data_IF_245508923940
#
_entry.id   IF_245508923940
#
_cell.length_a   1.000
_cell.length_b   1.000
_cell.length_c   1.000
_cell.angle_alpha   90.00
_cell.angle_beta   90.00
_cell.angle_gamma   90.00
#
_symmetry.space_group_name_H-M   'P 1'
#
loop_
_entity.id
_entity.type
_entity.pdbx_description
1 polymer ?
#
# COMPACT_ATOMS: atom_id res chain seq x y z
N UNK A 1 -11.34 -0.40 10.22
CA UNK A 1 -12.19 -1.01 11.06
C UNK A 1 -12.59 -2.43 10.37
N UNK A 2 -12.42 -3.63 11.31
CA UNK A 2 -12.40 -5.01 10.82
C UNK A 2 -12.13 -6.11 11.86
N UNK A 3 -12.74 -7.01 11.45
CA UNK A 3 -13.01 -8.19 12.38
C UNK A 3 -11.62 -9.42 11.66
N UNK A 4 -11.53 -8.88 10.57
CA UNK A 4 -10.63 -10.03 9.54
C UNK A 4 -9.68 -9.50 8.57
N UNK A 5 -8.36 -9.42 8.92
CA UNK A 5 -7.43 -8.72 7.76
C UNK A 5 -7.54 -8.72 6.15
N UNK A 6 -7.97 -10.29 6.21
CA UNK A 6 -8.27 -11.13 5.02
C UNK A 6 -9.44 -10.51 4.08
N UNK A 7 -10.39 -9.75 4.90
CA UNK A 7 -11.66 -9.57 4.02
C UNK A 7 -11.60 -8.30 3.17
N UNK A 8 -12.34 -8.21 2.22
CA UNK A 8 -12.06 -7.21 1.23
C UNK A 8 -12.58 -5.83 1.73
N UNK A 9 -12.07 -4.75 1.65
CA UNK A 9 -11.65 -3.09 2.25
C UNK A 9 -12.53 -2.20 1.80
N UNK A 10 -13.96 -2.24 2.08
CA UNK A 10 -14.56 -0.76 1.53
C UNK A 10 -14.01 0.56 2.34
N UNK A 11 -13.61 1.10 0.96
CA UNK A 11 -12.74 2.54 1.40
C UNK A 11 -14.15 3.70 0.88
N UNK A 12 -13.79 4.28 2.26
CA UNK A 12 -14.93 5.26 2.52
C UNK A 12 -14.50 6.98 2.72
N UNK A 13 -14.50 7.71 1.32
CA UNK A 13 -14.39 8.65 1.79
C UNK A 13 -14.89 9.63 2.11
N UNK A 14 -14.21 10.51 3.32
CA UNK A 14 -15.32 11.67 3.58
C UNK A 14 -14.64 13.06 3.68
N UNK A 15 -15.15 14.20 4.33
CA UNK A 15 -14.35 15.68 4.35
C UNK A 15 -14.93 15.79 5.55
N UNK A 16 -14.27 16.35 6.86
CA UNK A 16 -14.79 16.52 8.51
C UNK A 16 -15.80 18.08 8.19
N UNK A 17 -15.74 18.78 7.49
CA UNK A 17 -16.36 19.93 6.86
C UNK A 17 -17.47 19.99 6.07
N UNK A 18 -17.81 18.80 5.52
CA UNK A 18 -18.80 18.20 4.29
C UNK A 18 -20.14 17.87 5.22
N UNK A 19 -21.49 18.79 4.99
CA UNK A 19 -22.66 18.81 5.70
C UNK A 19 -23.13 17.21 4.96
N UNK A 20 -22.53 16.76 3.73
CA UNK A 20 -22.81 15.42 3.28
C UNK A 20 -22.50 14.57 3.93
N UNK A 21 -21.18 14.26 3.85
CA UNK A 21 -20.28 13.39 4.74
C UNK A 21 -20.59 13.45 6.13
N UNK A 22 -21.13 14.01 6.77
CA UNK A 22 -21.94 13.96 8.40
C UNK A 22 -22.81 13.65 8.01
N UNK A 23 -24.20 13.69 6.90
CA UNK A 23 -24.81 12.92 6.95
C UNK A 23 -24.74 11.31 6.62
N UNK A 24 -23.97 11.00 5.41
CA UNK A 24 -23.82 9.65 5.44
C UNK A 24 -23.02 8.77 6.30
N UNK A 25 -21.93 9.58 7.49
CA UNK A 25 -21.80 9.03 8.68
C UNK A 25 -22.64 8.45 10.26
N UNK A 26 -23.43 9.79 9.84
CA UNK A 26 -24.86 9.69 10.83
C UNK A 26 -25.68 9.05 10.50
N UNK A 27 -25.87 8.36 9.21
CA UNK A 27 -27.20 7.59 8.95
C UNK A 27 -26.96 6.20 7.93
N UNK A 28 -25.60 6.20 7.06
CA UNK A 28 -25.56 5.03 6.53
C UNK A 28 -24.18 4.49 6.94
N UNK A 29 -23.07 5.37 7.40
CA UNK A 29 -21.93 4.48 7.84
C UNK A 29 -22.18 3.30 9.37
N UNK A 30 -22.98 2.94 10.03
CA UNK A 30 -23.58 2.74 10.84
C UNK A 30 -24.01 1.01 10.24
N UNK A 31 -24.99 1.45 9.32
CA UNK A 31 -25.55 0.17 8.34
C UNK A 31 -24.45 -0.22 8.14
N UNK A 32 -24.11 -0.04 7.31
CA UNK A 32 -22.65 -0.36 6.56
C UNK A 32 -21.42 -1.19 7.31
N UNK A 33 -21.53 -0.71 8.93
CA UNK A 33 -20.92 -1.49 9.82
C UNK A 33 -21.52 -2.74 10.64
N UNK A 34 -22.69 -2.24 10.51
CA UNK A 34 -23.37 -3.40 10.95
C UNK A 34 -23.92 -4.69 10.21
N UNK A 35 -24.10 -4.16 9.13
CA UNK A 35 -24.20 -5.77 8.00
C UNK A 35 -23.28 -6.33 7.79
N UNK A 36 -21.97 -5.34 7.57
CA UNK A 36 -21.32 -5.82 6.86
C UNK A 36 -19.49 -6.10 7.83
N UNK A 37 -19.26 -5.26 8.25
CA UNK A 37 -17.83 -4.84 9.45
C UNK A 37 -18.36 -6.02 10.38
N UNK A 38 -19.54 -6.02 11.36
CA UNK A 38 -19.71 -7.22 12.72
C UNK A 38 -19.92 -8.28 12.03
N UNK A 39 -20.72 -8.71 10.96
CA UNK A 39 -20.63 -10.37 10.14
C UNK A 39 -19.30 -10.92 9.87
N UNK A 40 -18.55 -10.01 9.61
CA UNK A 40 -17.33 -10.51 9.46
C UNK A 40 -16.91 -10.34 7.90
N UNK A 41 -17.82 -10.08 6.95
CA UNK A 41 -17.60 -9.91 5.51
C UNK A 41 -16.67 -8.77 5.02
N UNK A 42 -16.92 -7.87 5.57
CA UNK A 42 -16.06 -6.36 5.06
C UNK A 42 -14.97 -6.13 6.18
N UNK A 43 -13.81 -5.46 5.94
CA UNK A 43 -13.36 -4.41 6.48
C UNK A 43 -13.72 -2.85 5.96
N UNK A 44 -13.42 -1.79 6.92
CA UNK A 44 -13.84 -0.23 6.46
C UNK A 44 -12.49 0.73 6.60
N UNK A 45 -12.19 1.25 5.91
CA UNK A 45 -10.93 1.87 5.76
C UNK A 45 -11.24 3.37 5.40
N UNK A 46 -11.05 4.58 6.03
CA UNK A 46 -11.16 6.08 5.87
C UNK A 46 -10.38 6.45 5.26
N UNK A 47 -10.82 7.34 4.52
CA UNK A 47 -10.17 8.41 3.63
C UNK A 47 -10.67 9.68 3.57
N UNK A 48 -9.46 10.80 4.00
CA UNK A 48 -10.30 12.00 4.06
C UNK A 48 -10.05 12.99 3.12
N UNK A 49 -10.61 13.26 2.61
CA UNK A 49 -10.73 13.75 0.93
C UNK A 49 -10.29 15.59 1.30
N UNK A 50 -9.46 16.21 0.96
CA UNK A 50 -9.26 17.28 1.72
C UNK A 50 -9.48 18.41 0.16
N UNK A 51 -8.67 17.56 -0.90
CA UNK A 51 -8.29 18.75 -2.22
C UNK A 51 -9.53 17.99 -3.08
N UNK A 52 -9.96 19.21 -4.29
CA UNK A 52 -10.47 18.53 -5.19
C UNK A 52 -9.45 17.94 -6.26
N UNK A 53 -10.28 16.84 -6.60
CA UNK A 53 -9.42 15.85 -7.49
C UNK A 53 -8.63 16.56 -8.55
N UNK A 54 -9.86 17.20 -9.14
CA UNK A 54 -9.87 18.01 -10.41
C UNK A 54 -8.85 19.83 -10.69
N UNK A 55 -8.93 20.04 -9.04
CA UNK A 55 -7.58 20.86 -8.68
C UNK A 55 -7.19 20.87 -7.31
N UNK A 56 -6.09 20.43 -7.35
CA UNK A 56 -5.45 19.54 -6.29
C UNK A 56 -5.19 20.57 -5.24
N UNK A 57 -5.05 22.23 -5.44
CA UNK A 57 -4.83 22.97 -4.47
C UNK A 57 -5.57 23.90 -4.27
N UNK A 58 -6.39 23.16 -4.56
CA UNK A 58 -8.10 23.55 -3.94
C UNK A 58 -8.39 22.62 -2.61
N UNK A 59 -9.00 23.29 -2.02
CA UNK A 59 -9.52 22.62 -1.01
C UNK A 59 -11.26 22.23 -1.32
N UNK A 60 -11.77 20.90 -1.02
CA UNK A 60 -12.79 20.14 -1.55
C UNK A 60 -14.10 20.79 -1.20
N UNK A 61 -14.13 21.61 0.00
CA UNK A 61 -15.61 21.92 0.52
C UNK A 61 -15.39 23.35 0.88
N UNK A 62 -13.97 24.10 0.97
CA UNK A 62 -13.89 25.90 1.43
C UNK A 62 -12.90 26.15 0.48
N UNK A 63 -12.67 27.40 0.69
CA UNK A 63 -11.05 28.13 0.30
C UNK A 63 -9.93 28.41 1.21
N UNK A 64 -10.01 27.52 2.36
CA UNK A 64 -9.28 27.51 3.72
C UNK A 64 -8.69 25.70 4.03
N UNK A 65 -7.33 25.69 4.51
CA UNK A 65 -6.98 24.95 5.31
C UNK A 65 -7.36 24.23 6.03
N UNK A 66 -8.58 24.76 6.86
CA UNK A 66 -9.53 23.73 7.75
C UNK A 66 -9.66 22.46 7.42
N UNK A 67 -9.64 22.02 6.19
CA UNK A 67 -9.80 20.83 6.01
C UNK A 67 -8.51 19.79 5.74
N UNK A 68 -7.58 20.04 5.33
CA UNK A 68 -6.81 19.56 5.82
C UNK A 68 -6.07 19.40 7.04
N UNK A 69 -6.19 20.72 7.99
CA UNK A 69 -5.93 20.62 9.40
C UNK A 69 -6.59 19.74 9.90
N UNK A 70 -8.35 19.70 9.76
CA UNK A 70 -8.60 18.23 10.09
C UNK A 70 -8.04 16.87 10.08
N UNK A 71 -7.62 16.63 8.64
CA UNK A 71 -7.46 15.33 8.46
C UNK A 71 -6.15 15.30 9.03
N UNK A 72 -4.97 16.01 8.83
CA UNK A 72 -4.09 15.46 9.67
C UNK A 72 -4.10 15.47 11.28
N UNK A 73 -4.98 15.95 12.29
CA UNK A 73 -5.32 15.86 13.80
C UNK A 73 -6.04 14.40 13.69
N UNK A 74 -6.66 14.01 12.26
CA UNK A 74 -7.26 12.65 12.23
C UNK A 74 -6.35 11.72 12.20
N UNK A 75 -5.21 11.55 11.42
CA UNK A 75 -4.27 10.68 11.12
C UNK A 75 -3.40 10.84 12.37
N UNK A 76 -3.01 11.80 13.05
CA UNK A 76 -2.07 12.29 14.12
C UNK A 76 -3.22 11.24 15.44
N UNK A 77 -3.70 11.50 15.48
CA UNK A 77 -5.43 10.77 16.30
C UNK A 77 -4.78 8.82 16.44
N UNK A 78 -4.96 8.74 14.85
CA UNK A 78 -4.70 7.39 14.52
C UNK A 78 -3.11 6.47 14.68
N UNK A 79 -2.30 7.36 14.45
CA UNK A 79 -1.00 7.21 14.10
C UNK A 79 -0.41 7.23 16.13
N UNK A 80 -1.09 8.17 16.97
CA UNK A 80 -0.32 8.11 18.26
C UNK A 80 -1.28 7.23 18.79
N UNK A 81 -2.92 7.17 19.40
CA UNK A 81 -3.61 6.98 20.01
C UNK A 81 -5.04 5.82 19.16
N UNK A 82 -4.37 4.83 18.69
CA UNK A 82 -5.61 4.81 17.82
C UNK A 82 -7.11 3.99 18.27
N UNK A 83 -6.44 3.41 19.79
CA UNK A 83 -7.89 3.28 20.95
C UNK A 83 -9.12 4.70 20.84
N UNK A 84 -8.44 5.79 20.73
CA UNK A 84 -9.30 6.56 21.02
C UNK A 84 -9.87 7.55 19.28
N UNK A 85 -9.26 6.74 18.59
CA UNK A 85 -9.20 7.19 17.09
C UNK A 85 -10.69 7.48 16.85
N UNK A 86 -11.97 5.63 17.23
CA UNK A 86 -13.21 6.14 16.90
C UNK A 86 -13.95 7.42 17.44
N UNK A 87 -13.99 7.64 18.98
CA UNK A 87 -14.60 8.24 19.69
C UNK A 87 -14.23 9.62 19.39
N UNK A 88 -13.04 9.94 18.44
CA UNK A 88 -12.61 11.27 17.90
C UNK A 88 -13.57 11.30 16.91
N UNK A 89 -13.15 10.66 15.85
CA UNK A 89 -13.71 10.78 14.54
C UNK A 89 -16.00 10.97 14.49
N UNK A 90 -16.19 10.21 15.83
CA UNK A 90 -17.45 10.15 15.47
C UNK A 90 -17.95 11.90 16.04
N UNK A 91 -17.26 11.72 17.42
CA UNK A 91 -17.80 13.47 18.02
C UNK A 91 -17.65 14.43 16.58
N UNK A 92 -16.37 14.46 15.83
CA UNK A 92 -15.91 15.71 14.97
C UNK A 92 -17.65 15.10 14.10
N UNK A 93 -18.43 14.37 13.76
CA UNK A 93 -19.18 14.71 12.97
C UNK A 93 -20.41 14.86 13.93
N UNK A 94 -21.13 14.35 15.06
CA UNK A 94 -21.63 14.50 16.05
C UNK A 94 -21.65 16.21 16.30
N UNK A 95 -20.28 16.94 16.81
CA UNK A 95 -20.55 17.92 16.94
C UNK A 95 -20.07 18.93 15.84
N UNK A 96 -20.67 18.59 14.52
CA UNK A 96 -20.40 19.23 12.83
C UNK A 96 -20.13 20.37 13.10
N UNK A 97 -19.38 20.98 12.70
CA UNK A 97 -19.23 22.56 12.04
C UNK A 97 -18.97 23.38 11.05
N UNK A 98 -19.51 24.09 9.85
CA UNK A 98 -18.98 24.57 9.03
C UNK A 98 -18.21 25.72 8.86
N UNK A 99 -17.70 25.55 10.36
CA UNK A 99 -16.66 26.32 10.73
C UNK A 99 -14.96 26.03 10.48
N UNK A 100 -14.49 26.89 10.15
CA UNK A 100 -12.82 26.45 10.15
C UNK A 100 -12.35 25.75 11.17
N UNK A 101 -11.77 24.69 11.00
CA UNK A 101 -11.00 23.97 11.84
C UNK A 101 -9.95 25.04 12.21
N UNK A 102 -9.54 25.49 13.31
CA UNK A 102 -8.31 25.98 13.82
C UNK A 102 -7.54 24.97 14.65
N UNK A 103 -6.35 25.16 14.97
CA UNK A 103 -5.39 24.34 15.86
C UNK A 103 -5.92 24.15 16.84
N UNK A 104 -6.37 25.15 17.39
CA UNK A 104 -7.07 25.03 19.57
C UNK A 104 -8.37 24.69 19.04
N UNK A 105 -9.48 24.71 18.21
CA UNK A 105 -10.19 24.11 18.04
C UNK A 105 -10.44 22.38 17.77
N UNK A 106 -9.32 21.57 17.34
CA UNK A 106 -9.29 20.66 17.23
C UNK A 106 -8.43 19.96 18.42
N UNK A 107 -7.38 20.65 18.77
CA UNK A 107 -7.05 20.17 20.37
C UNK A 107 -8.16 20.42 21.65
N UNK A 108 -9.14 20.93 21.28
CA UNK A 108 -10.52 20.90 22.59
C UNK A 108 -11.18 20.09 21.38
N UNK A 109 -11.53 19.74 20.64
CA UNK A 109 -12.05 18.58 19.82
C UNK A 109 -11.88 17.14 20.34
N UNK A 110 -10.40 17.06 20.19
CA UNK A 110 -9.62 16.02 20.36
C UNK A 110 -9.73 15.82 21.94
N UNK A 111 -9.76 16.34 22.95
CA UNK A 111 -9.61 16.41 24.43
C UNK A 111 -11.34 16.45 24.91
N UNK A 112 -12.13 16.40 24.49
CA UNK A 112 -13.67 16.33 24.56
C UNK A 112 -13.61 15.04 23.97
N UNK A 113 -12.97 14.28 23.21
CA UNK A 113 -13.36 12.99 22.59
C UNK A 113 -12.43 11.88 23.56
N UNK A 114 -11.68 12.53 24.25
CA UNK A 114 -11.14 11.62 25.71
C UNK A 114 -9.91 11.70 24.56
N UNK A 115 -9.32 11.90 24.38
CA UNK A 115 -7.82 11.77 23.48
C UNK A 115 -6.94 12.02 24.48
N UNK A 116 -6.17 11.88 24.69
CA UNK A 116 -4.99 11.79 26.03
C UNK A 116 -3.33 12.45 25.43
N UNK A 117 -3.13 11.77 24.03
CA UNK A 117 -1.44 12.49 23.78
C UNK A 117 -1.88 13.57 23.19
N UNK A 118 -2.47 14.51 23.18
CA UNK A 118 -3.14 15.53 22.19
C UNK A 118 -1.39 16.43 22.15
N UNK A 119 -0.91 17.09 23.16
CA UNK A 119 0.65 17.76 22.50
C UNK A 119 1.34 16.69 21.71
N UNK A 120 1.54 15.74 21.66
CA UNK A 120 2.69 14.84 20.58
C UNK A 120 1.51 14.32 19.37
N UNK A 121 -0.28 14.67 19.02
CA UNK A 121 -0.25 14.38 17.97
C UNK A 121 -1.01 16.27 17.42
N UNK A 122 -0.50 16.80 17.68
CA UNK A 122 -0.48 18.31 17.76
C UNK A 122 0.90 18.71 17.03
N UNK A 123 1.91 18.30 17.72
CA UNK A 123 3.06 18.19 17.52
C UNK A 123 3.52 17.71 15.42
N UNK A 124 2.81 16.36 15.60
CA UNK A 124 3.27 15.58 14.70
C UNK A 124 2.06 16.35 13.65
N UNK A 125 1.16 16.61 13.58
CA UNK A 125 -0.18 16.75 12.55
C UNK A 125 0.10 18.54 11.82
N UNK A 126 0.67 19.54 12.95
CA UNK A 126 0.67 20.89 12.26
C UNK A 126 2.45 21.06 12.14
N UNK A 127 3.63 20.08 12.09
CA UNK A 127 4.32 20.19 11.68
C UNK A 127 4.27 19.47 10.17
N UNK A 128 3.52 18.93 9.68
CA UNK A 128 3.46 18.66 8.07
C UNK A 128 3.85 17.22 7.87
N UNK A 129 3.77 16.51 9.11
CA UNK A 129 3.78 14.48 9.21
C UNK A 129 3.10 14.24 8.05
N UNK A 130 2.23 14.53 7.91
CA UNK A 130 1.18 13.41 7.34
C UNK A 130 0.43 14.58 6.17
N UNK A 131 1.20 15.72 5.58
CA UNK A 131 1.01 16.30 4.44
C UNK A 131 0.82 15.49 2.83
N UNK A 132 1.86 14.77 3.66
CA UNK A 132 1.81 13.05 2.18
C UNK A 132 0.33 12.36 2.07
N UNK A 133 0.25 11.89 3.63
CA UNK A 133 -1.19 10.80 3.77
C UNK A 133 -2.25 11.41 3.42
N UNK A 134 -2.53 13.50 3.21
CA UNK A 134 -3.45 13.87 3.03
C UNK A 134 -3.73 14.40 1.00
N UNK A 135 -2.77 14.31 0.98
CA UNK A 135 -2.15 14.44 -0.41
C UNK A 135 -2.43 13.57 -1.24
N UNK A 136 -2.10 12.13 -0.97
CA UNK A 136 -2.43 10.59 -1.09
C UNK A 136 -3.98 10.37 -1.41
N UNK A 137 -4.50 10.75 -0.27
CA UNK A 137 -5.99 10.37 -0.45
C UNK A 137 -6.71 11.45 -1.48
N UNK A 138 -6.14 12.54 -2.18
CA UNK A 138 -6.65 13.00 -2.90
C UNK A 138 -6.31 12.59 -4.72
N UNK A 139 -4.85 12.18 -4.71
CA UNK A 139 -4.12 11.56 -6.00
C UNK A 139 -5.12 9.89 -6.05
N UNK A 140 -4.93 9.23 -4.95
CA UNK A 140 -6.73 7.97 -4.57
C UNK A 140 -7.48 8.58 -5.37
N UNK A 141 -8.28 9.58 -5.28
CA UNK A 141 -9.19 10.08 -5.55
C UNK A 141 -9.35 9.94 -6.94
N UNK A 142 -8.17 10.58 -7.59
CA UNK A 142 -8.31 10.81 -8.97
C UNK A 142 -8.07 9.89 -10.29
N UNK A 143 -7.04 8.66 -9.53
CA UNK A 143 -7.03 7.81 -9.74
C UNK A 143 -8.61 6.54 -9.92
N UNK A 144 -8.97 6.82 -9.34
CA UNK A 144 -10.61 5.90 -9.11
C UNK A 144 -11.68 7.02 -10.09
N UNK A 145 -11.34 8.53 -10.29
CA UNK A 145 -12.64 9.23 -10.86
C UNK A 145 -13.52 9.96 -10.08
N UNK A 146 -13.10 9.39 -8.74
CA UNK A 146 -13.55 9.91 -7.66
C UNK A 146 -13.70 12.05 -7.55
N UNK A 147 -14.51 12.53 -7.54
CA UNK A 147 -14.39 14.05 -8.00
C UNK A 147 -15.35 15.14 -6.33
N UNK A 148 -15.86 14.00 -5.57
CA UNK A 148 -16.71 14.79 -4.33
C UNK A 148 -16.91 13.45 -3.06
N UNK A 149 -17.31 13.36 -1.73
CA UNK A 149 -17.66 13.44 -0.95
C UNK A 149 -19.24 13.40 -0.53
N UNK A 150 -19.86 12.64 0.27
CA UNK A 150 -19.35 11.04 0.54
C UNK A 150 -18.97 9.93 -0.29
N UNK A 151 -17.83 9.26 -0.75
CA UNK A 151 -17.78 8.46 -1.39
C UNK A 151 -17.64 6.72 -0.82
N UNK A 152 -17.88 5.99 -1.23
CA UNK A 152 -17.43 4.71 -0.87
C UNK A 152 -17.20 4.15 -2.28
N UNK A 153 -15.74 3.32 -2.37
CA UNK A 153 -14.99 2.31 -3.32
C UNK A 153 -14.97 1.23 -2.78
N UNK A 154 -15.13 0.01 -3.58
CA UNK A 154 -15.22 -1.04 -3.55
C UNK A 154 -14.37 -1.39 -4.56
N UNK A 155 -12.99 -2.01 -4.54
CA UNK A 155 -12.64 -2.60 -5.87
C UNK A 155 -12.26 -1.23 -6.76
N UNK A 156 -12.66 -1.02 -8.13
CA UNK A 156 -12.37 0.02 -8.72
C UNK A 156 -13.91 1.24 -9.00
N UNK A 157 -14.82 0.13 -8.23
CA UNK A 157 -16.04 0.28 -8.89
C UNK A 157 -16.16 2.10 -7.42
N UNK A 158 -16.75 2.88 -7.72
CA UNK A 158 -17.80 3.62 -6.44
C UNK A 158 -18.47 3.99 -6.73
N UNK A 159 -19.45 4.65 -5.41
CA UNK A 159 -20.59 5.28 -5.46
C UNK A 159 -20.82 6.49 -4.48
N UNK A 160 -21.72 7.13 -4.38
CA UNK A 160 -21.95 8.97 -3.73
C UNK A 160 -22.53 7.73 -2.51
N UNK A 161 -21.68 8.57 -1.16
CA UNK A 161 -22.73 7.75 -0.21
C UNK A 161 -23.95 8.30 -0.21
N UNK A 162 -24.54 9.06 -0.37
CA UNK A 162 -25.65 9.80 -0.41
C UNK A 162 -27.33 9.32 -1.02
N UNK A 163 -26.81 8.12 -1.90
CA UNK A 163 -28.05 7.78 -2.67
C UNK A 163 -28.67 6.45 -1.96
N UNK A 164 -29.77 6.33 -2.02
CA UNK A 164 -30.42 5.07 -2.20
C UNK A 164 -29.61 3.60 -1.89
N UNK A 165 -30.04 2.69 -1.63
CA UNK A 165 -29.15 1.49 -1.58
C UNK A 165 -27.80 1.75 -1.79
N UNK A 166 -27.04 2.19 -0.83
CA UNK A 166 -25.76 1.62 -0.87
C UNK A 166 -25.10 0.31 -0.09
N UNK A 167 -26.02 -0.21 0.72
CA UNK A 167 -26.05 -1.68 0.96
C UNK A 167 -26.25 -2.55 0.42
N UNK A 168 -26.84 -2.22 -0.60
CA UNK A 168 -27.09 -3.35 -2.39
C UNK A 168 -26.00 -2.94 -2.93
N UNK A 169 -25.51 -1.85 -3.11
CA UNK A 169 -24.21 -1.64 -4.24
C UNK A 169 -23.18 -2.33 -3.38
N UNK A 170 -22.96 -2.15 -1.98
CA UNK A 170 -22.00 -3.29 -1.66
C UNK A 170 -22.02 -4.66 -1.65
N UNK A 171 -23.81 -4.81 -1.16
CA UNK A 171 -23.75 -6.43 -1.87
C UNK A 171 -23.12 -6.93 -2.84
N UNK A 172 -23.56 -6.59 -4.17
CA UNK A 172 -22.68 -6.71 -5.55
C UNK A 172 -21.93 -6.37 -5.78
N UNK A 173 -21.02 -5.62 -5.06
CA UNK A 173 -19.49 -5.78 -5.07
C UNK A 173 -18.62 -6.95 -4.48
N UNK A 174 -19.29 -6.66 -2.94
CA UNK A 174 -19.40 -8.47 -2.26
C UNK A 174 -19.11 -9.02 -2.77
N UNK A 175 -20.36 -9.67 -3.47
CA UNK A 175 -20.44 -11.03 -3.79
C UNK A 175 -19.30 -11.59 -5.19
N UNK A 176 -18.66 -10.28 -5.86
CA UNK A 176 -17.90 -10.13 -6.83
C UNK A 176 -16.37 -10.37 -6.27
N UNK A 177 -16.13 -9.88 -5.06
CA UNK A 177 -14.81 -10.53 -4.13
C UNK A 177 -14.98 -12.04 -3.53
N UNK A 178 -16.41 -12.26 -2.90
CA UNK A 178 -16.30 -13.45 -2.51
C UNK A 178 -15.91 -14.72 -3.12
N UNK A 179 -16.40 -15.14 -5.00
CA UNK A 179 -16.11 -15.48 -5.31
C UNK A 179 -14.27 -15.99 -5.76
N UNK A 180 -13.86 -15.62 -4.71
CA UNK A 180 -12.27 -15.82 -4.78
C UNK A 180 -11.74 -16.47 -3.82
N UNK A 181 -10.44 -17.01 -4.22
CA UNK A 181 -9.66 -18.22 -2.98
C UNK A 181 -8.19 -17.48 -2.52
N UNK A 182 -8.17 -18.04 -1.40
CA UNK A 182 -6.61 -17.62 -1.17
C UNK A 182 -6.23 -19.24 -0.55
N UNK A 183 -4.63 -19.83 -1.38
CA UNK A 183 -4.47 -20.79 -1.16
C UNK A 183 -3.07 -20.49 -0.32
N UNK A 184 -2.88 -21.38 0.74
CA UNK A 184 -1.30 -21.59 1.24
C UNK A 184 -0.91 -21.94 1.24
N UNK A 185 0.45 -22.86 0.29
CA UNK A 185 1.35 -23.56 0.24
C UNK A 185 2.52 -23.61 0.96
N UNK A 186 3.13 -24.47 1.25
CA UNK A 186 5.06 -24.32 1.77
C UNK A 186 5.58 -24.67 0.24
N UNK A 187 6.82 -23.79 0.32
CA UNK A 187 7.87 -23.96 -1.05
C UNK A 187 8.56 -24.71 -0.01
N UNK A 188 9.22 -26.15 -0.85
CA UNK A 188 10.46 -26.90 -0.27
C UNK A 188 9.76 -27.02 1.33
N UNK A 189 8.66 -27.63 1.64
CA UNK A 189 8.16 -28.56 2.78
C UNK A 189 9.46 -29.41 2.90
N UNK A 190 9.18 -29.69 4.62
CA UNK A 190 10.19 -30.07 5.18
C UNK A 190 11.47 -30.03 5.52
N UNK A 191 12.21 -28.85 4.71
CA UNK A 191 13.63 -28.62 4.85
C UNK A 191 13.53 -26.80 5.35
N UNK A 192 15.00 -26.53 5.66
CA UNK A 192 15.22 -25.43 6.30
C UNK A 192 15.05 -24.00 5.38
N UNK A 193 14.72 -24.23 4.03
CA UNK A 193 14.35 -23.48 3.01
C UNK A 193 12.65 -22.91 3.19
N UNK A 194 12.00 -24.19 4.06
CA UNK A 194 10.37 -23.72 3.97
C UNK A 194 10.01 -22.14 4.13
N UNK A 195 8.73 -21.71 3.75
CA UNK A 195 8.32 -20.85 3.42
C UNK A 195 7.27 -20.44 2.74
N UNK A 196 5.86 -19.80 3.13
CA UNK A 196 5.04 -20.02 2.80
C UNK A 196 4.69 -19.47 1.30
N UNK A 197 4.17 -19.45 0.56
CA UNK A 197 3.58 -19.29 -0.72
C UNK A 197 2.02 -18.68 -0.80
N UNK A 198 1.41 -17.47 -0.55
CA UNK A 198 0.47 -17.23 -1.15
C UNK A 198 -0.23 -17.16 -2.15
N UNK A 199 -1.23 -17.53 -2.64
CA UNK A 199 -1.76 -17.50 -3.89
C UNK A 199 -3.42 -16.96 -3.60
N UNK A 200 -3.38 -16.22 -4.37
CA UNK A 200 -4.76 -15.18 -3.86
C UNK A 200 -5.37 -15.24 -5.39
N UNK A 201 -6.30 -15.65 -5.85
CA UNK A 201 -6.89 -15.54 -6.79
C UNK A 201 -8.39 -15.18 -6.88
N UNK A 202 -8.58 -14.24 -7.81
CA UNK A 202 -10.03 -13.33 -7.68
C UNK A 202 -11.05 -14.28 -8.19
N UNK A 203 -10.86 -15.61 -8.63
CA UNK A 203 -11.88 -16.17 -9.42
C UNK A 203 -12.40 -15.75 -10.93
N UNK A 204 -11.92 -14.70 -11.11
CA UNK A 204 -12.16 -13.61 -11.98
C UNK A 204 -11.49 -13.74 -13.44
N UNK A 205 -11.74 -13.61 -14.82
CA UNK A 205 -10.57 -13.08 -15.65
C UNK A 205 -9.37 -12.02 -15.16
N UNK A 206 -8.43 -12.21 -15.23
CA UNK A 206 -7.46 -10.59 -15.23
C UNK A 206 -6.16 -10.75 -15.19
N UNK A 207 -4.88 -10.17 -14.61
CA UNK A 207 -3.40 -10.32 -14.96
C UNK A 207 -3.02 -10.97 -13.78
N UNK A 208 -2.57 -11.80 -13.69
CA UNK A 208 -1.47 -12.73 -12.73
C UNK A 208 -0.65 -11.59 -12.39
N UNK A 209 -0.07 -11.54 -11.03
CA UNK A 209 1.17 -10.82 -10.35
C UNK A 209 1.97 -11.63 -9.73
N UNK A 210 3.04 -11.62 -9.86
CA UNK A 210 3.96 -12.28 -8.76
C UNK A 210 4.64 -11.49 -8.12
N UNK A 211 4.83 -11.26 -6.48
CA UNK A 211 5.06 -10.21 -5.70
C UNK A 211 6.16 -10.90 -4.73
N UNK A 212 7.64 -10.77 -4.35
CA UNK A 212 8.64 -11.83 -3.55
C UNK A 212 9.13 -10.30 -3.03
N UNK A 213 9.45 -10.83 -1.55
CA UNK A 213 10.62 -9.97 -0.74
C UNK A 213 11.36 -11.56 -0.06
N UNK A 214 12.38 -10.93 0.28
CA UNK A 214 13.46 -11.54 1.80
C UNK A 214 14.25 -12.44 0.88
N UNK A 215 15.09 -11.99 -0.19
CA UNK A 215 15.89 -12.29 -0.61
C UNK A 215 17.13 -12.44 -0.11
N UNK A 216 17.43 -11.28 0.57
CA UNK A 216 18.39 -10.81 1.52
C UNK A 216 17.74 -10.78 2.30
N UNK A 217 18.04 -11.09 3.77
CA UNK A 217 17.77 -11.26 5.50
C UNK A 217 17.67 -10.01 6.09
N UNK A 218 18.79 -9.39 6.18
CA UNK A 218 19.38 -8.20 6.52
C UNK A 218 18.07 -7.05 6.02
N UNK A 219 17.33 -7.43 5.00
CA UNK A 219 16.49 -5.85 4.23
C UNK A 219 15.06 -6.45 4.64
N UNK A 220 14.45 -5.96 6.06
CA UNK A 220 13.26 -6.14 6.80
C UNK A 220 12.30 -5.21 6.40
N UNK A 221 12.66 -4.21 5.35
CA UNK A 221 11.54 -3.78 4.53
C UNK A 221 11.01 -4.04 3.72
N UNK A 222 11.64 -5.29 3.00
CA UNK A 222 11.20 -5.71 1.41
C UNK A 222 10.48 -6.84 1.87
N UNK A 223 10.62 -7.75 3.07
CA UNK A 223 10.06 -8.92 3.04
C UNK A 223 8.80 -8.19 4.17
N UNK A 224 8.87 -7.49 4.96
CA UNK A 224 7.58 -6.67 5.79
C UNK A 224 6.33 -6.24 4.83
N UNK A 225 7.32 -5.45 3.53
CA UNK A 225 6.35 -5.25 2.69
C UNK A 225 5.33 -5.78 1.92
N UNK A 226 6.35 -7.39 1.63
CA UNK A 226 5.76 -8.22 0.96
C UNK A 226 4.78 -9.12 1.70
N UNK A 227 5.13 -9.38 2.92
CA UNK A 227 4.15 -9.74 4.03
C UNK A 227 2.53 -9.03 3.64
N UNK A 228 2.39 -7.59 4.02
CA UNK A 228 1.08 -6.56 3.64
C UNK A 228 1.05 -6.89 2.36
N UNK A 229 1.66 -7.38 1.29
CA UNK A 229 0.84 -7.64 -0.20
C UNK A 229 0.22 -8.84 0.11
N UNK A 230 0.39 -9.90 0.96
CA UNK A 230 -0.47 -10.80 1.06
C UNK A 230 -1.96 -10.44 1.78
N UNK A 231 -2.10 -9.39 1.79
CA UNK A 231 -3.78 -8.76 2.08
C UNK A 231 -4.44 -8.66 1.33
N UNK A 232 -4.05 -7.85 -0.19
CA UNK A 232 -4.72 -7.35 -0.96
C UNK A 232 -5.20 -8.52 -1.89
N UNK A 233 -6.61 -8.26 -2.17
CA UNK A 233 -7.35 -9.48 -2.59
C UNK A 233 -7.39 -8.48 -4.09
N UNK A 234 -6.71 -9.04 -5.13
CA UNK A 234 -6.54 -8.99 -6.59
C UNK A 234 -8.52 -9.17 -7.39
N UNK A 235 -8.93 -8.23 -8.01
CA UNK A 235 -9.89 -7.41 -8.39
C UNK A 235 -10.60 -8.36 -10.01
N UNK A 236 -9.69 -8.90 -10.23
CA UNK A 236 -9.86 -9.92 -11.14
C UNK A 236 -7.88 -10.28 -11.94
N UNK A 237 -7.97 -11.78 -12.11
CA UNK A 237 -7.20 -12.53 -11.43
C UNK A 237 -6.52 -12.85 -10.68
N UNK A 238 -4.99 -13.00 -10.59
CA UNK A 238 -4.29 -13.42 -9.44
C UNK A 238 -3.06 -12.46 -8.97
N UNK A 239 -2.68 -13.09 -7.35
CA UNK A 239 -1.33 -12.26 -6.90
C UNK A 239 -1.02 -13.47 -6.13
N UNK A 240 0.32 -13.50 -6.39
CA UNK A 240 0.80 -14.46 -5.96
C UNK A 240 2.46 -13.89 -5.51
N UNK A 241 2.10 -14.26 -3.61
CA UNK A 241 3.52 -13.67 -3.07
C UNK A 241 4.26 -14.70 -2.20
N UNK A 242 5.50 -14.26 -1.93
CA UNK A 242 6.18 -15.05 -1.37
C UNK A 242 6.78 -14.00 -0.54
N UNK A 243 6.87 -13.77 0.52
CA UNK A 243 7.00 -12.57 1.79
C UNK A 243 8.67 -12.93 1.87
N UNK A 244 8.95 -14.36 2.21
CA UNK A 244 10.46 -14.54 2.93
C UNK A 244 11.03 -15.05 1.98
N UNK A 245 11.46 -14.91 1.07
CA UNK A 245 11.71 -16.07 -0.46
C UNK A 245 13.11 -16.68 0.26
N UNK A 246 13.88 -16.27 0.71
CA UNK A 246 15.51 -16.88 1.50
C UNK A 246 15.13 -16.98 3.31
N UNK A 247 14.34 -18.30 3.67
CA UNK A 247 14.40 -18.30 5.25
C UNK A 247 15.01 -18.64 5.87
N UNK A 248 15.68 -18.80 5.55
CA UNK A 248 17.49 -19.08 6.54
C UNK A 248 18.51 -17.49 6.84
N UNK A 249 18.10 -17.11 5.34
CA UNK A 249 19.23 -15.56 5.35
C UNK A 249 17.86 -14.49 6.53
N UNK A 250 17.00 -14.77 6.72
CA UNK A 250 15.65 -13.82 7.13
C UNK A 250 16.10 -13.93 8.55
N UNK A 251 15.81 -16.09 9.23
CA UNK A 251 16.08 -16.40 10.60
C UNK A 251 17.49 -15.28 11.37
N UNK A 252 18.70 -15.13 10.46
CA UNK A 252 19.76 -14.28 11.02
C UNK A 252 20.10 -13.33 10.34
N UNK A 253 18.83 -12.51 9.92
CA UNK A 253 18.79 -10.67 9.36
C UNK A 253 20.25 -10.99 8.61
N UNK A 254 20.62 -11.48 7.59
CA UNK A 254 22.27 -11.46 7.13
C UNK A 254 21.69 -12.17 5.56
N UNK A 255 22.46 -11.33 4.61
CA UNK A 255 22.80 -11.19 3.15
C UNK A 255 23.09 -12.88 2.46
N UNK A 256 24.18 -13.45 3.14
CA UNK A 256 24.44 -14.61 2.90
C UNK A 256 24.60 -15.25 4.47
N UNK A 257 24.08 -16.49 3.43
CA UNK A 257 23.84 -18.18 3.98
C UNK A 257 25.09 -18.85 3.85
N UNK A 258 24.96 -19.90 4.36
CA UNK A 258 26.20 -21.01 4.16
C UNK A 258 25.95 -21.47 2.18
N UNK A 259 24.80 -21.07 1.73
CA UNK A 259 24.10 -21.63 -0.09
C UNK A 259 24.76 -19.92 -0.59
N UNK A 260 25.23 -18.84 0.14
CA UNK A 260 25.80 -17.58 -0.35
C UNK A 260 24.14 -16.92 -0.58
N UNK A 261 24.69 -15.45 -1.21
CA UNK A 261 23.94 -15.13 -2.05
C UNK A 261 22.22 -15.62 -2.98
N UNK A 262 21.38 -15.46 -2.35
CA UNK A 262 20.51 -16.14 -3.53
C UNK A 262 20.08 -15.53 -4.59
N UNK A 263 20.21 -14.02 -4.28
CA UNK A 263 20.08 -12.92 -5.64
C UNK A 263 21.29 -13.08 -6.22
N UNK A 264 21.80 -14.37 -6.98
CA UNK A 264 23.10 -14.23 -7.57
C UNK A 264 23.31 -15.38 -8.35
N UNK A 265 21.91 -16.51 -7.49
CA UNK A 265 21.80 -17.52 -8.38
C UNK A 265 20.53 -18.03 -9.49
N UNK A 266 20.08 -16.98 -9.96
CA UNK A 266 19.08 -17.06 -11.57
C UNK A 266 20.25 -16.62 -12.49
N UNK A 267 21.04 -17.51 -13.25
CA UNK A 267 21.34 -16.63 -14.53
C UNK A 267 20.43 -16.75 -15.71
N UNK A 268 20.64 -16.33 -16.70
CA UNK A 268 19.23 -16.20 -17.92
C UNK A 268 20.16 -17.09 -18.81
N UNK A 269 18.97 -17.95 -19.30
CA UNK A 269 19.57 -19.22 -20.54
C UNK A 269 19.89 -20.06 -20.21
N UNK A 270 20.02 -20.48 -18.45
CA UNK A 270 20.07 -21.89 -17.77
C UNK A 270 19.27 -21.75 -16.39
N UNK A 271 19.51 -22.94 -15.88
CA UNK A 271 18.24 -23.77 -14.51
C UNK A 271 19.23 -22.69 -13.34
N UNK A 272 18.65 -22.10 -12.78
CA UNK A 272 18.83 -21.43 -11.21
C UNK A 272 20.05 -22.61 -10.61
N UNK A 273 21.09 -21.66 -10.20
CA UNK A 273 22.34 -22.51 -9.54
C UNK A 273 21.75 -23.18 -7.67
N UNK A 274 20.48 -23.07 -6.86
CA UNK A 274 20.72 -23.60 -6.15
C UNK A 274 18.99 -24.16 -6.15
N UNK A 275 18.86 -25.33 -5.12
CA UNK A 275 17.23 -25.75 -4.67
C UNK A 275 16.47 -24.76 -4.92
N UNK A 276 17.20 -23.61 -3.25
CA UNK A 276 16.19 -22.39 -3.61
C UNK A 276 15.99 -21.95 -4.69
N UNK A 277 16.65 -21.48 -5.14
CA UNK A 277 16.46 -20.08 -6.78
C UNK A 277 15.48 -21.31 -7.47
N UNK A 278 15.69 -22.67 -7.66
CA UNK A 278 15.38 -23.50 -8.80
C UNK A 278 13.74 -23.26 -8.28
N UNK A 279 13.54 -23.52 -6.68
CA UNK A 279 12.43 -23.95 -6.63
C UNK A 279 11.45 -22.42 -6.65
N UNK A 280 12.08 -21.26 -6.16
CA UNK A 280 11.34 -19.98 -6.78
C UNK A 280 10.97 -19.48 -7.80
N UNK A 281 11.96 -20.06 -9.25
CA UNK A 281 11.94 -20.09 -10.42
C UNK A 281 10.52 -20.91 -10.96
N UNK A 282 10.76 -21.88 -10.73
CA UNK A 282 9.80 -22.93 -10.87
C UNK A 282 8.20 -22.90 -10.43
N UNK A 283 8.21 -21.91 -9.19
CA UNK A 283 6.75 -21.61 -8.73
C UNK A 283 6.55 -20.31 -9.61
N UNK A 284 7.11 -19.71 -10.20
CA UNK A 284 6.77 -18.24 -11.05
C UNK A 284 6.09 -18.73 -12.06
N UNK A 285 7.58 -19.69 -12.79
CA UNK A 285 6.86 -20.40 -13.97
C UNK A 285 5.03 -21.12 -14.30
N UNK A 286 5.17 -21.72 -12.61
CA UNK A 286 3.82 -22.23 -12.86
C UNK A 286 2.73 -21.31 -12.75
N UNK A 287 3.03 -19.91 -12.14
CA UNK A 287 1.62 -19.34 -12.06
C UNK A 287 2.21 -18.52 -13.55
N UNK A 288 2.81 -18.38 -14.39
CA UNK A 288 2.74 -17.05 -15.69
C UNK A 288 2.37 -16.28 -15.99
N UNK A 289 3.12 -15.17 -14.31
CA UNK A 289 2.57 -14.14 -14.13
C UNK A 289 2.61 -12.55 -15.29
N UNK A 290 2.07 -12.09 -15.32
CA UNK A 290 2.13 -10.89 -16.66
C UNK A 290 3.15 -9.48 -15.76
N UNK A 291 3.33 -9.72 -14.81
CA UNK A 291 4.49 -8.96 -14.00
C UNK A 291 4.84 -9.52 -12.71
N UNK A 292 5.90 -9.30 -12.51
CA UNK A 292 6.78 -9.44 -11.42
C UNK A 292 7.57 -8.01 -10.40
N UNK A 293 7.53 -8.17 -9.50
CA UNK A 293 7.79 -7.36 -8.29
C UNK A 293 8.46 -7.88 -7.26
N UNK A 294 9.92 -7.23 -7.10
CA UNK A 294 11.14 -7.75 -6.21
C UNK A 294 11.46 -6.78 -5.09
N UNK A 295 11.00 -6.85 -3.65
CA UNK A 295 11.40 -6.11 -2.95
C UNK A 295 12.13 -5.82 -2.01
N UNK A 296 13.17 -4.89 -2.18
CA UNK A 296 14.70 -5.19 -1.18
C UNK A 296 14.80 -3.74 -0.43
N UNK A 297 15.81 -3.82 0.42
CA UNK A 297 15.96 -2.31 0.98
C UNK A 297 18.14 -2.40 0.78
N UNK A 298 18.27 -1.58 0.81
CA UNK A 298 19.61 -0.55 0.59
C UNK A 298 19.83 -0.15 1.43
N UNK A 299 21.46 -0.29 2.36
CA UNK A 299 21.93 0.50 3.21
C UNK A 299 22.36 1.55 3.35
N UNK A 300 22.38 2.13 2.09
CA UNK A 300 22.35 4.16 1.09
C UNK A 300 21.65 3.77 0.26
N UNK A 301 22.04 5.45 -0.60
CA UNK A 301 20.70 5.33 -1.40
C UNK A 301 21.45 6.00 -2.96
N UNK A 302 20.55 5.78 -4.11
CA UNK A 302 21.46 5.68 -5.22
C UNK A 302 21.30 7.12 -5.89
N UNK A 303 22.64 7.27 -6.52
CA UNK A 303 23.05 8.28 -6.84
C UNK A 303 23.87 9.26 -5.94
N UNK A 304 23.46 9.03 -4.45
CA UNK A 304 23.91 9.53 -3.15
C UNK A 304 24.94 9.29 -2.15
N UNK A 305 25.20 7.63 -1.98
CA UNK A 305 25.90 6.56 -0.99
C UNK A 305 26.60 6.00 -2.18
N UNK A 306 26.50 6.43 -3.33
CA UNK A 306 26.95 4.68 -4.02
C UNK A 306 26.24 3.66 -3.93
N UNK A 307 24.91 3.15 -3.62
CA UNK A 307 24.16 2.37 -3.58
C UNK A 307 22.95 2.19 -4.14
N UNK A 308 22.44 1.66 -4.03
CA UNK A 308 20.76 1.18 -4.90
C UNK A 308 19.43 1.42 -3.92
N UNK A 309 19.63 1.71 -3.03
CA UNK A 309 18.30 2.21 -2.14
C UNK A 309 17.55 3.53 -2.54
N UNK A 310 16.50 3.51 -2.23
CA UNK A 310 15.77 4.77 -2.97
C UNK A 310 15.18 4.76 -4.40
N UNK A 311 15.40 3.69 -5.08
CA UNK A 311 15.18 3.40 -6.23
C UNK A 311 14.37 2.03 -7.13
N UNK A 312 14.14 2.32 -7.92
CA UNK A 312 13.57 1.34 -8.66
C UNK A 312 14.24 0.95 -9.94
N UNK A 313 14.51 -0.64 -10.16
CA UNK A 313 15.42 -1.20 -11.46
C UNK A 313 14.43 -1.91 -11.99
N UNK A 314 13.40 -0.88 -13.43
CA UNK A 314 12.92 -2.02 -14.05
C UNK A 314 13.49 -2.75 -14.96
N UNK A 315 12.98 -3.63 -15.48
CA UNK A 315 13.21 -4.46 -16.87
C UNK A 315 13.03 -3.75 -17.99
N UNK A 316 13.48 -3.95 -19.24
CA UNK A 316 13.22 -3.74 -20.15
C UNK A 316 12.00 -3.83 -20.91
N UNK A 317 11.11 -3.97 -20.42
CA UNK A 317 9.53 -4.23 -21.01
C UNK A 317 9.08 -2.90 -20.82
N UNK A 318 8.71 -2.47 -19.78
CA UNK A 318 7.87 -0.83 -19.28
C UNK A 318 8.47 -0.13 -18.15
N UNK A 319 9.84 -0.07 -18.78
CA UNK A 319 10.68 1.39 -17.84
C UNK A 319 10.03 2.36 -17.52
N UNK A 320 9.02 3.10 -18.02
CA UNK A 320 8.31 4.23 -18.15
C UNK A 320 7.57 4.10 -16.92
N UNK A 321 6.81 2.84 -16.70
CA UNK A 321 6.20 2.91 -15.37
C UNK A 321 6.88 2.41 -14.11
N UNK A 322 8.07 2.85 -13.82
CA UNK A 322 8.85 2.83 -13.05
C UNK A 322 9.11 4.13 -12.54
N UNK A 323 9.31 4.57 -13.55
CA UNK A 323 9.23 6.53 -13.41
C UNK A 323 8.18 7.07 -12.98
N UNK A 324 7.41 6.42 -13.69
CA UNK A 324 5.82 7.57 -12.74
C UNK A 324 5.90 7.17 -11.46
N UNK A 325 6.01 5.54 -11.46
CA UNK A 325 5.56 5.24 -9.43
C UNK A 325 6.43 6.24 -8.40
N UNK A 326 7.91 6.45 -9.11
CA UNK A 326 8.68 7.49 -8.65
C UNK A 326 8.08 8.33 -8.62
N UNK A 327 7.79 8.95 -9.46
CA UNK A 327 7.36 10.46 -9.16
C UNK A 327 6.13 9.76 -8.08
N UNK A 328 5.38 9.31 -8.18
CA UNK A 328 4.35 9.04 -7.22
C UNK A 328 4.61 9.19 -5.97
N UNK A 329 5.89 8.21 -5.42
CA UNK A 329 6.03 7.88 -4.60
C UNK A 329 6.85 9.20 -3.52
N UNK A 330 7.51 10.26 -4.48
CA UNK A 330 8.35 11.59 -4.35
C UNK A 330 6.94 12.53 -3.54
N UNK A 331 6.22 12.55 -4.72
CA UNK A 331 4.61 13.45 -4.45
C UNK A 331 4.13 13.22 -3.31
N UNK A 332 4.14 12.01 -2.82
CA UNK A 332 2.84 11.53 -1.88
C UNK A 332 3.56 10.51 -0.91
N UNK A 333 4.71 10.30 -0.65
CA UNK A 333 5.26 9.59 0.49
C UNK A 333 6.37 9.85 0.91
N UNK A 334 7.18 10.76 -0.02
CA UNK A 334 8.49 11.19 0.99
C UNK A 334 8.02 12.59 1.44
N UNK A 335 8.40 12.70 2.66
CA UNK A 335 7.81 14.04 3.75
C UNK A 335 9.29 14.78 3.44
N UNK A 336 9.69 15.93 3.18
CA UNK A 336 10.48 16.43 2.96
C UNK A 336 11.32 17.36 3.91
N UNK A 337 10.08 17.59 5.11
CA UNK A 337 10.06 18.13 6.27
C UNK A 337 11.11 17.01 7.18
N UNK A 338 11.08 15.51 6.95
CA UNK A 338 11.29 14.53 7.49
C UNK A 338 12.86 13.50 6.56
N UNK A 339 12.50 14.11 5.85
CA UNK A 339 13.55 13.36 4.63
C UNK A 339 14.56 14.37 3.54
N UNK A 340 15.27 14.97 3.67
CA UNK A 340 16.08 15.70 2.35
C UNK A 340 15.24 15.42 1.28
N UNK A 341 15.74 16.02 0.06
CA UNK A 341 15.41 15.54 -1.42
C UNK A 341 16.22 14.21 -2.34
N UNK A 342 17.11 14.15 -1.08
CA UNK A 342 18.13 12.98 -1.86
C UNK A 342 17.58 11.64 -1.57
N UNK A 343 16.49 11.31 -0.86
CA UNK A 343 15.43 10.35 -0.39
C UNK A 343 14.68 10.15 -1.57
N UNK A 344 14.49 11.18 -2.46
CA UNK A 344 13.56 10.95 -3.23
C UNK A 344 13.98 9.58 -4.64
N UNK A 345 13.45 8.60 -4.36
CA UNK A 345 13.36 7.66 -5.48
C UNK A 345 13.37 8.38 -6.59
N UNK A 346 14.43 6.87 -7.17
CA UNK A 346 15.12 7.27 -8.92
C UNK A 346 15.09 6.01 -9.30
N UNK A 347 14.04 6.63 -10.70
CA UNK A 347 13.94 5.49 -11.89
C UNK A 347 15.95 4.88 -11.88
N UNK A 348 16.22 3.51 -11.44
CA UNK A 348 17.46 3.02 -12.08
C UNK A 348 17.76 2.69 -13.40
N UNK A 349 19.01 2.14 -13.48
CA UNK A 349 19.20 1.37 -14.92
C UNK A 349 18.85 0.22 -15.42
N UNK A 350 17.59 -0.07 -16.02
CA UNK A 350 17.53 -1.47 -17.07
C UNK A 350 17.72 -2.34 -16.80
N UNK A 351 17.06 -3.48 -16.59
CA UNK A 351 17.26 -4.88 -15.99
C UNK A 351 16.99 -5.45 -17.65
N UNK A 352 18.21 -6.05 -18.24
CA UNK A 352 18.34 -6.64 -19.53
C UNK A 352 18.91 -8.24 -19.43
N UNK A 353 18.97 -9.28 -18.46
CA UNK A 353 19.38 -10.33 -18.53
C UNK A 353 20.72 -10.40 -18.40
N UNK A 354 21.42 -9.43 -18.19
CA UNK A 354 23.29 -9.47 -18.15
C UNK A 354 23.37 -9.85 -17.09
N UNK A 355 22.55 -10.37 -16.11
CA UNK A 355 23.27 -10.52 -14.41
C UNK A 355 22.49 -11.98 -13.92
N UNK A 356 23.18 -12.66 -13.22
CA UNK A 356 21.85 -13.74 -12.52
C UNK A 356 21.42 -13.30 -11.34
N UNK A 357 20.58 -12.43 -11.42
CA UNK A 357 19.97 -11.70 -10.50
C UNK A 357 18.55 -12.30 -10.71
N UNK A 358 17.63 -12.69 -9.62
CA UNK A 358 15.92 -12.81 -10.29
C UNK A 358 15.14 -11.84 -11.54
N UNK A 359 14.76 -10.75 -11.28
CA UNK A 359 14.45 -9.64 -12.00
C UNK A 359 15.52 -9.84 -12.85
N UNK A 360 16.73 -10.19 -12.79
CA UNK A 360 17.45 -9.99 -14.77
C UNK A 360 17.16 -11.19 -15.62
N UNK A 361 16.41 -11.94 -14.56
CA UNK A 361 16.52 -13.67 -15.45
C UNK A 361 14.66 -13.59 -15.86
N UNK A 362 14.22 -13.30 -15.13
CA UNK A 362 12.31 -12.45 -15.46
C UNK A 362 12.15 -11.85 -16.74
N UNK A 363 13.58 -10.97 -16.85
CA UNK A 363 13.66 -10.47 -18.50
C UNK A 363 14.13 -11.04 -19.24
N UNK A 364 15.33 -11.86 -18.88
CA UNK A 364 16.15 -12.66 -20.06
C UNK A 364 15.62 -13.46 -20.53
N UNK A 365 14.78 -14.71 -19.66
CA UNK A 365 14.17 -15.73 -20.41
C UNK A 365 12.71 -15.60 -20.64
N UNK A 366 12.01 -14.45 -20.07
CA UNK A 366 10.46 -14.61 -20.44
C UNK A 366 9.85 -13.20 -20.95
N UNK A 367 11.19 -12.50 -21.12
CA UNK A 367 11.20 -10.66 -21.55
C UNK A 367 9.62 -10.07 -20.80
N UNK A 368 9.28 -10.66 -19.58
CA UNK A 368 8.33 -10.00 -18.67
C UNK A 368 8.39 -8.37 -18.10
N UNK A 369 7.43 -7.92 -18.38
CA UNK A 369 7.63 -6.72 -16.65
C UNK A 369 8.02 -7.03 -15.59
N UNK A 370 9.60 -6.76 -15.05
CA UNK A 370 9.80 -6.97 -13.62
C UNK A 370 10.28 -5.62 -13.30
N UNK A 371 10.60 -5.47 -11.89
CA UNK A 371 10.67 -4.64 -10.95
C UNK A 371 11.79 -5.00 -9.97
N UNK A 372 12.58 -4.59 -9.47
CA UNK A 372 13.49 -4.42 -8.36
C UNK A 372 13.30 -3.40 -7.45
N UNK A 373 12.34 -2.87 -6.41
CA UNK A 373 12.02 -1.77 -5.92
C UNK A 373 12.76 -2.12 -4.52
N UNK A 374 13.88 -0.96 -4.40
CA UNK A 374 15.03 -0.76 -3.31
C UNK A 374 14.48 0.52 -2.76
N UNK A 375 13.80 0.43 -1.14
CA UNK A 375 13.81 1.29 -0.18
C UNK A 375 15.38 1.63 0.53
N UNK A 376 15.12 2.51 1.44
CA UNK A 376 16.93 2.56 1.62
C UNK A 376 16.26 2.37 3.69
N UNK A 377 17.59 1.45 3.86
CA UNK A 377 17.97 1.70 5.68
C UNK A 377 18.51 2.85 6.02
N UNK A 378 19.23 3.83 5.57
CA UNK A 378 20.14 4.72 5.88
C UNK A 378 19.17 5.65 6.30
N UNK A 379 19.37 5.85 7.96
CA UNK A 379 18.16 6.84 8.75
C UNK A 379 16.89 7.18 8.49
N UNK A 380 16.20 6.06 8.07
CA UNK A 380 15.29 5.87 7.75
C UNK A 380 13.81 5.17 8.79
N UNK A 381 13.08 5.59 9.52
CA UNK A 381 11.80 4.30 9.54
C UNK A 381 11.49 3.41 9.21
N UNK A 382 11.67 2.55 10.19
CA UNK A 382 11.10 1.29 9.09
C UNK A 382 9.50 1.06 8.81
N UNK A 383 8.95 1.56 9.34
CA UNK A 383 7.79 1.92 9.10
C UNK A 383 7.25 2.71 7.81
N UNK A 384 7.84 3.83 7.27
CA UNK A 384 8.10 4.99 6.18
C UNK A 384 8.68 3.90 4.92
N UNK A 385 9.63 3.44 5.49
CA UNK A 385 10.43 2.46 4.29
C UNK A 385 9.46 1.07 3.63
N UNK A 386 8.74 0.59 4.80
CA UNK A 386 7.65 -0.27 4.72
C UNK A 386 6.31 0.23 3.83
N UNK A 387 6.06 1.45 4.45
CA UNK A 387 4.58 2.01 3.22
C UNK A 387 5.14 2.00 1.95
N UNK A 388 6.72 2.79 1.51
CA UNK A 388 6.80 3.22 0.63
C UNK A 388 7.02 1.71 -0.24
N UNK A 389 7.30 0.77 0.67
CA UNK A 389 7.71 -0.50 -0.34
C UNK A 389 6.31 -1.15 -1.06
N UNK A 390 5.07 -0.71 -0.35
CA UNK A 390 3.70 -1.69 -0.56
C UNK A 390 3.08 -0.35 -1.83
N UNK A 391 3.91 0.78 -1.26
CA UNK A 391 2.35 1.91 -2.38
C UNK A 391 3.29 1.89 -3.59
N UNK A 392 4.36 1.61 -3.73
CA UNK A 392 5.74 1.05 -5.10
C UNK A 392 4.85 0.24 -5.38
N UNK A 393 4.91 -0.95 -5.14
CA UNK A 393 4.11 -2.08 -5.37
C UNK A 393 2.77 -2.73 -6.09
N UNK A 394 2.19 -1.76 -5.27
CA UNK A 394 0.71 -1.27 -5.29
C UNK A 394 0.35 -0.65 -6.76
N UNK A 395 1.24 0.51 -7.22
CA UNK A 395 0.80 1.41 -8.03
C UNK A 395 1.75 0.36 -9.43
N UNK A 396 2.78 -0.41 -9.39
CA UNK A 396 3.07 -0.78 -10.56
C UNK A 396 2.30 -1.69 -10.83
N UNK A 397 1.86 -2.58 -9.56
CA UNK A 397 0.82 -4.11 -9.98
C UNK A 397 -0.46 -3.10 -10.95
N UNK A 398 -0.93 -1.62 -10.50
CA UNK A 398 -2.11 -1.00 -11.11
C UNK A 398 -1.67 -0.88 -12.19
N UNK A 399 -0.93 -0.33 -12.59
CA UNK A 399 -0.22 0.08 -14.37
C UNK A 399 0.40 -0.84 -15.00
N UNK A 400 -0.53 -2.58 -14.42
CA UNK A 400 -0.16 -3.70 -15.05
C UNK A 400 -2.14 -3.91 -15.19
N UNK A 401 -3.11 -3.46 -14.68
CA UNK A 401 -4.22 -4.11 -14.60
C UNK A 401 -4.41 -4.71 -13.53
N UNK A 402 -3.68 -4.97 -12.52
CA UNK A 402 -3.53 -5.61 -11.06
C UNK A 402 -4.42 -4.63 -10.31
N UNK A 403 -5.42 -4.85 -10.11
CA UNK A 403 -6.28 -4.42 -8.96
C UNK A 403 -6.15 -4.68 -7.83
N UNK A 404 -5.93 -4.67 -6.63
CA UNK A 404 -5.97 -4.83 -5.37
C UNK A 404 -7.31 -4.29 -4.25
N UNK A 405 -8.13 -4.68 -4.62
CA UNK A 405 -9.30 -4.22 -2.99
C UNK A 405 -8.79 -4.31 -1.55
#
# INVERSE_FOLDING_TARGET
MGTNDTNPTLVVYVNLLSEESQYFVQHNLEDIVREYVLTGDLNVELRFLSYQPGSPDSYLVGDDEGEARASRAAYGVWDVEPENFWPFFEFMFWNFTTKTYTHARLESSMDQAGVRNITKIANRAYRGRYNSLVRAATEEAVRYGISDVPRVRLLRDHKHGNYADILGWTQTRFDRVSDGSVEIHPLLPDTKYETPVYVIDSGKPGPTAFVVGGMHGEEPQGYIAAAHMTRFRPTGGKLVVIPHANRPAVDIAARYTEDGDLNRQFPTGSDPTSTLAQAIWDELLAHDPDVVVDLHSSSGIYKHDGKVGQAIFPTRATPQNAVDACDLANDHYIELSDYPSYYDFKCGNTLDGSRPLFIHKVYGDLHLPGYLVETTRKETHIEDAVMWGVALARDLLWRHDVLLG
#
